data_IF_042509004410
#
_entry.id   IF_042509004410
#
_cell.length_a   1.000
_cell.length_b   1.000
_cell.length_c   1.000
_cell.angle_alpha   90.00
_cell.angle_beta   90.00
_cell.angle_gamma   90.00
#
_symmetry.space_group_name_H-M   'P 1'
#
loop_
_entity.id
_entity.type
_entity.pdbx_description
1 polymer ?
#
# COMPACT_ATOMS: atom_id res chain seq x y z
N UNK A 1 20.80 -52.12 42.22
CA UNK A 1 19.87 -51.19 42.03
C UNK A 1 20.43 -50.13 41.04
N UNK A 2 19.47 -50.44 39.72
CA UNK A 2 19.82 -49.60 38.85
C UNK A 2 18.89 -48.58 38.46
N UNK A 3 19.66 -47.41 38.26
CA UNK A 3 18.92 -46.27 37.83
C UNK A 3 18.50 -45.87 36.62
N UNK A 4 17.52 -45.97 35.66
CA UNK A 4 16.99 -45.85 34.58
C UNK A 4 17.05 -44.76 34.63
N UNK A 5 18.18 -43.63 33.69
CA UNK A 5 17.72 -42.06 33.08
C UNK A 5 16.86 -42.16 32.03
N UNK A 6 15.53 -41.21 32.02
CA UNK A 6 14.77 -41.14 31.51
C UNK A 6 15.36 -39.98 30.50
N UNK A 7 15.51 -39.86 29.23
CA UNK A 7 16.09 -38.39 28.46
C UNK A 7 14.99 -38.30 27.84
N UNK A 8 14.26 -37.09 28.47
CA UNK A 8 13.09 -36.66 27.55
C UNK A 8 13.84 -35.47 26.95
N UNK A 9 13.63 -36.11 25.62
CA UNK A 9 13.65 -35.08 24.22
C UNK A 9 12.43 -33.96 24.20
N UNK A 10 12.97 -32.64 24.58
CA UNK A 10 12.40 -31.56 24.30
C UNK A 10 12.30 -31.48 22.95
N UNK A 11 11.07 -31.75 22.07
CA UNK A 11 10.91 -31.04 20.56
C UNK A 11 9.87 -29.92 20.57
N UNK A 12 11.13 -28.92 20.45
CA UNK A 12 11.01 -27.60 20.23
C UNK A 12 10.28 -27.40 19.42
N UNK A 13 8.68 -26.87 18.69
CA UNK A 13 8.38 -27.13 17.81
C UNK A 13 8.88 -25.81 16.82
N UNK A 14 9.41 -26.39 15.56
CA UNK A 14 9.80 -25.73 14.68
C UNK A 14 8.53 -24.50 14.22
N UNK A 15 8.51 -23.00 14.45
CA UNK A 15 7.35 -22.19 13.31
C UNK A 15 7.50 -22.47 12.03
N UNK A 16 6.85 -23.42 11.85
CA UNK A 16 6.68 -23.39 10.32
C UNK A 16 6.22 -22.05 9.68
N UNK A 17 6.88 -21.32 9.17
CA UNK A 17 6.64 -20.05 8.69
C UNK A 17 5.71 -20.21 7.61
N UNK A 18 4.60 -20.01 7.59
CA UNK A 18 3.60 -20.11 6.83
C UNK A 18 3.69 -19.24 5.62
N UNK A 19 3.46 -20.11 4.25
CA UNK A 19 3.77 -18.91 2.83
C UNK A 19 2.37 -18.43 2.94
N UNK A 20 2.52 -17.14 2.28
CA UNK A 20 1.30 -16.39 2.15
C UNK A 20 0.63 -16.72 1.06
N UNK A 21 -0.35 -17.13 1.20
CA UNK A 21 -0.79 -17.53 -0.95
C UNK A 21 -2.21 -16.74 -0.55
N UNK A 22 -2.76 -16.13 -2.40
CA UNK A 22 -4.24 -15.86 -2.29
C UNK A 22 -5.16 -17.39 -1.71
N UNK A 23 -6.45 -16.04 -1.41
CA UNK A 23 -7.43 -17.09 -1.10
C UNK A 23 -8.65 -17.33 -1.36
N UNK A 24 -9.72 -17.86 -2.21
CA UNK A 24 -10.69 -17.91 -3.00
C UNK A 24 -11.45 -16.66 -2.49
N UNK A 25 -12.06 -15.93 -3.35
CA UNK A 25 -13.18 -15.07 -3.14
C UNK A 25 -14.41 -15.51 -3.15
N UNK A 26 -15.48 -14.66 -3.18
CA UNK A 26 -16.85 -15.27 -2.55
C UNK A 26 -17.41 -15.44 -3.97
N UNK A 27 -16.86 -15.18 -5.08
CA UNK A 27 -17.48 -16.41 -6.42
C UNK A 27 -16.74 -17.39 -6.84
N UNK A 28 -16.07 -17.29 -8.26
CA UNK A 28 -15.04 -18.12 -8.51
C UNK A 28 -14.24 -18.54 -8.05
N UNK A 29 -13.71 -19.74 -6.97
CA UNK A 29 -12.54 -19.86 -6.69
C UNK A 29 -11.69 -19.47 -7.10
N UNK A 30 -11.15 -19.34 -8.43
CA UNK A 30 -9.58 -19.22 -9.09
C UNK A 30 -9.62 -17.63 -9.50
N UNK A 31 -10.95 -16.88 -8.90
CA UNK A 31 -10.75 -15.91 -8.68
C UNK A 31 -9.95 -15.29 -7.37
N UNK A 32 -8.76 -15.01 -6.78
CA UNK A 32 -8.39 -15.30 -5.81
C UNK A 32 -7.96 -13.59 -4.98
N UNK A 33 -7.96 -13.47 -3.89
CA UNK A 33 -7.35 -12.44 -3.47
C UNK A 33 -6.36 -12.44 -1.93
N UNK A 34 -5.51 -11.21 -2.27
CA UNK A 34 -4.82 -11.38 -0.74
C UNK A 34 -4.40 -10.04 -0.04
N UNK A 35 -4.23 -9.58 0.80
CA UNK A 35 -4.03 -8.08 1.91
C UNK A 35 -2.56 -8.05 1.65
N UNK A 36 -2.71 -7.04 0.30
CA UNK A 36 -0.84 -6.56 0.35
C UNK A 36 -0.09 -6.15 2.14
N UNK A 37 0.99 -6.84 1.86
CA UNK A 37 1.79 -6.40 3.00
C UNK A 37 3.22 -6.29 2.50
N UNK A 38 4.05 -4.73 2.88
CA UNK A 38 5.66 -4.74 2.24
C UNK A 38 6.38 -5.71 2.53
N UNK A 39 6.33 -6.30 3.63
CA UNK A 39 6.94 -7.36 4.49
C UNK A 39 7.10 -9.15 3.71
N UNK A 40 6.12 -9.12 3.09
CA UNK A 40 5.44 -10.85 2.10
C UNK A 40 5.82 -11.22 1.14
N UNK A 41 6.51 -12.38 0.85
CA UNK A 41 6.64 -13.27 -0.34
C UNK A 41 5.38 -13.57 -0.02
N UNK A 42 4.78 -13.85 -1.51
CA UNK A 42 3.49 -14.40 -2.23
C UNK A 42 3.79 -15.67 -2.63
N UNK A 43 3.10 -16.90 -2.42
CA UNK A 43 3.24 -17.85 -3.42
C UNK A 43 2.57 -17.97 -4.22
N UNK A 44 2.92 -17.93 -5.60
CA UNK A 44 1.94 -18.17 -6.84
C UNK A 44 2.37 -19.55 -7.44
N UNK A 45 0.95 -20.13 -7.82
CA UNK A 45 1.24 -21.30 -8.29
C UNK A 45 0.45 -21.14 -9.64
N UNK A 46 0.93 -21.67 -10.76
CA UNK A 46 0.57 -21.63 -12.28
C UNK A 46 0.97 -22.89 -12.92
N UNK A 47 0.10 -23.75 -13.76
CA UNK A 47 0.49 -25.00 -14.54
C UNK A 47 0.79 -24.34 -15.66
N UNK A 48 1.50 -25.44 -16.30
CA UNK A 48 2.20 -25.17 -17.72
C UNK A 48 0.83 -25.13 -18.94
N UNK A 49 1.08 -24.54 -19.63
CA UNK A 49 -0.41 -23.99 -20.72
C UNK A 49 -1.44 -23.22 -19.93
N UNK A 50 -1.28 -22.67 -18.54
CA UNK A 50 -2.37 -22.12 -18.17
C UNK A 50 -1.46 -20.47 -17.96
N UNK A 51 -2.35 -19.76 -17.53
CA UNK A 51 -2.29 -17.82 -17.65
C UNK A 51 -2.39 -17.76 -15.82
N UNK A 52 -1.82 -16.84 -15.52
CA UNK A 52 -2.23 -15.99 -14.12
C UNK A 52 -2.05 -14.73 -14.51
N UNK A 53 -2.84 -14.05 -14.52
CA UNK A 53 -2.81 -12.61 -13.99
C UNK A 53 -3.10 -12.03 -12.35
N UNK A 54 -2.53 -11.06 -12.19
CA UNK A 54 -2.21 -10.24 -11.27
C UNK A 54 -2.21 -8.77 -11.44
N UNK A 55 -3.77 -8.48 -10.61
CA UNK A 55 -4.52 -6.84 -10.62
C UNK A 55 -3.60 -6.06 -9.75
N UNK A 56 -2.98 -5.13 -9.62
CA UNK A 56 -2.78 -4.10 -8.86
C UNK A 56 -4.01 -3.16 -8.85
N UNK A 57 -3.35 -2.07 -7.65
CA UNK A 57 -4.71 -0.74 -7.65
C UNK A 57 -4.83 -0.14 -8.64
N UNK A 58 -6.13 0.10 -9.17
CA UNK A 58 -6.35 1.05 -9.96
C UNK A 58 -5.68 2.34 -10.61
N UNK A 59 -4.65 2.85 -9.51
CA UNK A 59 -4.02 4.11 -9.81
C UNK A 59 -2.42 3.56 -9.50
N UNK A 60 -1.85 2.39 -9.51
CA UNK A 60 -1.10 2.04 -9.40
C UNK A 60 -0.40 1.36 -10.59
N UNK A 61 1.11 1.55 -10.94
CA UNK A 61 1.72 1.97 -12.41
C UNK A 61 3.20 0.43 -12.01
N UNK A 62 2.97 -0.78 -12.67
CA UNK A 62 4.13 -1.12 -13.33
C UNK A 62 5.05 -0.24 -13.90
N UNK A 63 6.41 0.38 -13.12
CA UNK A 63 7.39 0.40 -13.37
C UNK A 63 8.73 -0.23 -13.79
N UNK A 64 8.85 -1.43 -13.33
CA UNK A 64 10.02 -2.23 -13.31
C UNK A 64 9.30 -4.12 -12.68
N UNK A 65 10.22 -5.08 -13.28
CA UNK A 65 9.36 -6.62 -13.36
C UNK A 65 11.07 -7.26 -13.29
N UNK A 66 11.24 -7.95 -12.56
CA UNK A 66 12.54 -8.64 -12.55
C UNK A 66 12.09 -9.76 -11.96
N UNK A 67 12.05 -10.94 -12.65
CA UNK A 67 12.11 -12.61 -12.87
C UNK A 67 13.58 -12.89 -12.63
N UNK A 68 13.79 -14.31 -11.87
CA UNK A 68 14.77 -15.17 -11.65
C UNK A 68 15.61 -15.56 -13.15
N UNK A 69 14.35 -16.50 -13.55
CA UNK A 69 14.55 -17.75 -13.84
C UNK A 69 13.51 -17.22 -15.70
N UNK A 70 13.90 -16.26 -16.32
CA UNK A 70 13.69 -15.55 -17.12
C UNK A 70 13.57 -16.61 -18.32
N UNK A 71 13.64 -17.70 -18.02
CA UNK A 71 14.03 -19.42 -19.78
C UNK A 71 12.76 -20.09 -19.08
N UNK A 72 12.45 -20.22 -18.05
CA UNK A 72 11.37 -20.78 -17.28
C UNK A 72 9.90 -20.40 -17.16
N UNK A 73 10.43 -18.85 -16.77
CA UNK A 73 8.97 -18.53 -16.65
C UNK A 73 8.86 -16.71 -17.84
N UNK A 74 7.77 -16.79 -18.42
CA UNK A 74 7.12 -15.53 -19.45
C UNK A 74 6.25 -14.54 -18.46
N UNK A 75 6.87 -13.56 -17.93
CA UNK A 75 6.16 -12.39 -17.27
C UNK A 75 6.28 -10.84 -18.21
N UNK A 76 4.32 -10.78 -18.55
CA UNK A 76 4.44 -9.65 -19.42
C UNK A 76 3.29 -8.55 -18.66
N UNK A 77 3.57 -7.28 -18.61
CA UNK A 77 2.89 -6.30 -18.25
C UNK A 77 1.41 -6.22 -19.11
N UNK A 78 0.65 -5.69 -18.61
CA UNK A 78 -0.22 -4.66 -19.91
C UNK A 78 -0.06 -3.44 -20.25
N UNK A 79 -0.43 -3.14 -21.16
CA UNK A 79 -0.06 -1.54 -21.44
C UNK A 79 -0.88 -0.26 -20.65
N UNK A 80 -1.14 -0.58 -19.76
CA UNK A 80 -1.57 0.34 -18.51
C UNK A 80 -0.56 0.23 -17.49
N UNK A 81 0.08 -0.97 -17.59
CA UNK A 81 0.64 -1.32 -15.82
C UNK A 81 0.03 -1.41 -14.79
N UNK A 82 -1.04 -1.40 -14.86
CA UNK A 82 -2.22 -2.32 -13.26
C UNK A 82 -2.08 -3.76 -13.91
N UNK A 83 -1.93 -4.62 -14.71
CA UNK A 83 -1.90 -5.99 -14.41
C UNK A 83 -0.91 -6.66 -15.34
N UNK A 84 -0.13 -8.07 -14.46
CA UNK A 84 0.85 -8.17 -14.87
C UNK A 84 0.45 -10.00 -15.60
N UNK A 85 0.89 -10.21 -16.11
CA UNK A 85 0.62 -11.59 -16.41
C UNK A 85 1.73 -12.82 -16.65
N UNK A 86 1.42 -14.11 -16.25
CA UNK A 86 2.47 -14.76 -15.58
C UNK A 86 2.06 -16.30 -16.24
N UNK A 87 3.17 -16.93 -16.75
CA UNK A 87 2.90 -18.25 -17.36
C UNK A 87 4.65 -19.16 -17.48
N UNK A 88 4.29 -20.23 -16.75
CA UNK A 88 5.21 -21.53 -16.52
C UNK A 88 5.15 -21.86 -18.44
N UNK A 89 6.39 -21.85 -18.23
CA UNK A 89 6.88 -21.93 -19.99
C UNK A 89 7.61 -23.52 -19.23
N UNK A 90 8.51 -23.81 -18.47
CA UNK A 90 9.28 -25.09 -17.78
C UNK A 90 8.60 -25.88 -16.45
N UNK A 91 7.85 -26.65 -16.70
CA UNK A 91 7.81 -27.94 -15.03
C UNK A 91 9.19 -27.90 -14.29
N UNK A 92 8.54 -27.54 -12.87
CA UNK A 92 9.48 -27.90 -11.94
C UNK A 92 10.46 -26.77 -11.55
N UNK A 93 10.46 -25.66 -12.09
CA UNK A 93 11.55 -24.95 -12.14
C UNK A 93 10.72 -23.31 -11.28
N UNK A 94 10.70 -23.38 -9.32
CA UNK A 94 10.79 -22.49 -9.10
C UNK A 94 11.58 -21.29 -8.68
N UNK A 95 11.01 -19.82 -9.01
CA UNK A 95 11.89 -18.80 -9.02
C UNK A 95 11.13 -17.64 -8.86
N UNK A 96 12.06 -16.50 -7.88
CA UNK A 96 11.30 -15.80 -7.41
C UNK A 96 11.18 -14.53 -8.46
N UNK A 97 9.73 -13.45 -8.00
CA UNK A 97 9.55 -12.44 -9.08
C UNK A 97 9.40 -11.24 -8.34
N UNK A 98 10.10 -9.72 -8.38
CA UNK A 98 9.85 -8.74 -7.94
C UNK A 98 9.03 -7.64 -9.15
N UNK A 99 8.15 -7.11 -8.66
CA UNK A 99 7.23 -5.90 -9.02
C UNK A 99 7.66 -4.77 -8.20
N UNK A 100 8.08 -3.73 -8.83
CA UNK A 100 8.12 -2.44 -8.32
C UNK A 100 6.92 -1.57 -9.41
N UNK A 101 6.22 -1.09 -8.37
CA UNK A 101 5.11 0.13 -9.01
C UNK A 101 5.61 1.42 -8.77
N UNK A 102 5.16 2.64 -9.50
CA UNK A 102 4.64 4.17 -8.85
C UNK A 102 4.77 4.12 -7.15
N UNK A 103 4.30 3.30 -6.25
CA UNK A 103 3.44 3.29 -5.35
C UNK A 103 4.24 1.63 -4.31
N UNK A 104 4.38 0.83 -4.88
CA UNK A 104 5.19 -0.02 -4.16
C UNK A 104 5.94 -1.34 -4.75
N UNK A 105 6.31 -2.13 -3.61
CA UNK A 105 7.12 -3.58 -4.16
C UNK A 105 6.57 -4.51 -3.73
N UNK A 106 6.82 -5.16 -4.57
CA UNK A 106 5.99 -6.72 -4.26
C UNK A 106 6.60 -7.85 -4.52
N UNK A 107 6.95 -9.17 -3.61
CA UNK A 107 7.63 -9.89 -3.98
C UNK A 107 6.74 -11.48 -3.64
N UNK A 108 7.49 -11.94 -5.07
CA UNK A 108 6.59 -13.35 -5.01
C UNK A 108 7.96 -15.06 -5.20
N UNK A 109 6.91 -15.51 -5.17
CA UNK A 109 7.41 -17.26 -5.38
C UNK A 109 7.12 -17.53 -6.27
N UNK A 110 7.38 -18.13 -7.67
CA UNK A 110 6.53 -18.36 -8.74
C UNK A 110 6.62 -20.21 -8.65
N UNK A 111 5.83 -21.13 -8.40
CA UNK A 111 5.49 -22.26 -7.99
C UNK A 111 4.92 -22.75 -9.34
N UNK A 112 5.89 -23.79 -10.54
CA UNK A 112 5.16 -24.26 -11.26
C UNK A 112 4.83 -25.28 -10.87
N UNK A 113 2.91 -26.03 -11.45
CA UNK A 113 2.37 -27.18 -11.55
C UNK A 113 2.42 -28.42 -12.19
N UNK A 114 2.55 -29.07 -12.31
CA UNK A 114 2.27 -30.40 -13.01
C UNK A 114 1.32 -30.34 -13.92
N UNK A 115 0.17 -30.09 -13.77
CA UNK A 115 -1.18 -29.54 -14.26
C UNK A 115 -2.03 -28.75 -13.41
N UNK A 116 -3.10 -28.73 -14.07
CA UNK A 116 -4.19 -28.11 -13.63
C UNK A 116 -4.49 -28.22 -12.48
N UNK A 117 -5.04 -27.74 -11.16
CA UNK A 117 -5.75 -27.69 -9.96
C UNK A 117 -6.86 -26.86 -10.21
N UNK A 118 -7.75 -27.49 -9.51
CA UNK A 118 -9.57 -27.51 -9.35
C UNK A 118 -10.03 -25.87 -8.94
N UNK A 119 -8.44 -25.32 -7.97
CA UNK A 119 -8.86 -24.09 -7.56
C UNK A 119 -7.55 -23.13 -7.48
N UNK A 120 -6.54 -23.60 -8.74
CA UNK A 120 -5.70 -22.65 -9.10
C UNK A 120 -6.06 -21.48 -9.77
N UNK A 121 -5.61 -20.24 -9.24
CA UNK A 121 -5.41 -19.11 -9.44
C UNK A 121 -5.53 -18.58 -10.86
N UNK A 122 -7.10 -17.89 -11.64
CA UNK A 122 -6.69 -17.67 -12.43
C UNK A 122 -6.47 -15.96 -12.57
N UNK A 123 -6.55 -15.21 -11.54
CA UNK A 123 -6.23 -14.04 -11.08
C UNK A 123 -5.91 -14.08 -9.66
N UNK A 124 -5.60 -12.88 -9.35
CA UNK A 124 -4.90 -12.57 -7.98
C UNK A 124 -5.50 -11.19 -8.07
N UNK A 125 -5.94 -10.55 -7.04
CA UNK A 125 -6.65 -8.98 -6.92
C UNK A 125 -5.67 -8.83 -5.37
N UNK A 126 -4.66 -7.62 -5.78
CA UNK A 126 -4.39 -7.20 -3.87
C UNK A 126 -5.61 -6.22 -3.25
N UNK A 127 -5.14 -6.33 -2.13
CA UNK A 127 -6.37 -5.38 -0.92
C UNK A 127 -5.87 -5.13 -0.93
N UNK A 128 -5.81 -3.80 -0.55
CA UNK A 128 -4.85 -3.09 0.07
C UNK A 128 -5.42 -2.45 1.45
N UNK A 129 -4.92 -2.58 2.45
CA UNK A 129 -5.28 -2.07 3.90
C UNK A 129 -5.57 -0.68 3.58
N UNK A 130 -6.76 -0.37 3.71
CA UNK A 130 -7.06 1.13 3.73
C UNK A 130 -5.71 1.57 4.80
N UNK A 131 -5.32 2.79 4.35
CA UNK A 131 -3.72 3.01 5.11
C UNK A 131 -4.48 3.10 6.50
N UNK A 132 -3.83 2.70 7.75
CA UNK A 132 -4.46 1.97 8.63
C UNK A 132 -4.26 3.43 9.59
N UNK A 133 -6.08 4.02 9.23
CA UNK A 133 -6.30 4.88 10.95
C UNK A 133 -6.15 3.21 11.57
N UNK A 134 -5.33 4.04 11.97
CA UNK A 134 -4.47 2.90 12.95
C UNK A 134 -5.63 2.63 14.21
N UNK A 135 -6.20 1.95 13.97
CA UNK A 135 -7.26 1.58 15.13
C UNK A 135 -5.92 0.33 15.96
N UNK A 136 -4.94 1.18 16.47
CA UNK A 136 -4.24 0.95 17.65
C UNK A 136 -5.14 0.98 18.43
N UNK A 137 -5.80 -0.54 18.69
CA UNK A 137 -6.23 -1.32 20.07
C UNK A 137 -5.09 -1.24 20.94
N UNK A 138 -5.06 -0.06 21.84
CA UNK A 138 -4.14 0.38 22.79
C UNK A 138 -3.59 1.80 22.49
N UNK A 139 -4.49 3.23 23.10
CA UNK A 139 -4.70 4.18 23.80
C UNK A 139 -4.36 5.33 22.19
N UNK A 140 -5.46 5.70 21.57
CA UNK A 140 -6.06 6.29 20.87
C UNK A 140 -5.08 7.71 21.83
N UNK A 141 -4.10 8.10 20.77
CA UNK A 141 -3.66 9.45 20.80
C UNK A 141 -4.41 10.66 21.14
N UNK A 142 -4.92 11.21 21.92
CA UNK A 142 -5.98 12.36 22.12
C UNK A 142 -5.42 13.52 21.42
N UNK A 143 -5.78 13.24 20.10
CA UNK A 143 -5.22 14.54 19.56
C UNK A 143 -6.59 14.47 18.80
N UNK A 144 -7.33 15.83 19.16
CA UNK A 144 -8.63 16.06 18.64
C UNK A 144 -8.07 16.55 17.24
N UNK A 145 -9.31 16.46 16.34
CA UNK A 145 -9.12 16.91 14.82
C UNK A 145 -9.44 18.44 14.86
N UNK A 146 -7.92 18.51 14.09
CA UNK A 146 -7.52 19.86 13.70
C UNK A 146 -8.58 20.71 12.70
N UNK A 147 -8.92 21.92 13.32
CA UNK A 147 -8.92 23.22 11.97
C UNK A 147 -8.08 24.02 11.51
N UNK A 148 -8.50 23.83 10.58
CA UNK A 148 -7.34 25.32 9.86
C UNK A 148 -7.72 26.62 9.65
N UNK A 149 -7.42 27.58 9.98
CA UNK A 149 -7.33 29.17 9.58
C UNK A 149 -6.87 29.40 8.10
N UNK A 150 -7.53 29.62 7.01
CA UNK A 150 -6.82 30.01 5.71
C UNK A 150 -7.06 31.53 5.80
N UNK A 151 -5.89 31.77 5.10
CA UNK A 151 -5.32 33.28 4.77
C UNK A 151 -4.66 33.33 3.32
N UNK A 152 -4.57 34.57 2.95
CA UNK A 152 -3.80 34.92 1.69
C UNK A 152 -4.97 35.12 0.32
N UNK A 153 -4.17 34.82 -0.93
CA UNK A 153 -4.94 34.81 -2.62
C UNK A 153 -6.30 33.82 -2.36
N UNK A 154 -7.25 34.21 -2.40
CA UNK A 154 -8.32 33.48 -2.11
C UNK A 154 -8.54 32.25 -3.24
N UNK A 155 -7.90 32.26 -4.51
CA UNK A 155 -8.72 31.70 -5.69
C UNK A 155 -7.02 29.97 -5.04
N UNK A 156 -6.40 30.30 -4.10
CA UNK A 156 -5.50 29.27 -4.19
C UNK A 156 -6.15 28.36 -2.49
N UNK A 157 -6.90 29.14 -2.23
CA UNK A 157 -7.74 28.38 -0.82
C UNK A 157 -8.33 27.54 -1.06
N UNK A 158 -8.11 25.83 -0.28
CA UNK A 158 -8.57 24.97 -0.53
C UNK A 158 -10.13 25.15 -0.35
N UNK A 159 -10.96 24.27 -0.57
CA UNK A 159 -12.54 24.19 -0.24
C UNK A 159 -12.75 24.27 1.00
N UNK A 160 -11.71 22.77 1.59
CA UNK A 160 -12.14 21.78 2.77
C UNK A 160 -10.83 22.06 3.34
N UNK A 161 -9.79 21.84 4.56
CA UNK A 161 -8.77 21.30 5.30
C UNK A 161 -9.04 20.77 6.45
N UNK A 162 -8.71 20.01 6.99
CA UNK A 162 -9.01 19.34 8.22
C UNK A 162 -7.71 18.10 8.68
N UNK A 163 -7.96 17.36 9.85
CA UNK A 163 -6.69 16.85 10.22
C UNK A 163 -7.56 15.73 10.76
N UNK A 164 -7.25 14.40 11.23
CA UNK A 164 -6.64 13.47 12.23
C UNK A 164 -6.49 12.93 13.27
N UNK A 165 -5.47 14.07 13.46
CA UNK A 165 -4.42 13.83 14.39
C UNK A 165 -3.22 13.52 13.69
N UNK A 166 -3.17 12.75 12.51
CA UNK A 166 -1.89 11.75 11.93
C UNK A 166 -1.67 12.25 10.95
N UNK A 167 -3.07 12.11 10.04
CA UNK A 167 -3.03 12.73 8.37
C UNK A 167 -3.71 14.60 8.39
N UNK A 168 -3.28 14.65 7.28
CA UNK A 168 -3.94 16.19 6.92
C UNK A 168 -4.71 16.08 5.15
N UNK A 169 -5.75 16.00 5.10
CA UNK A 169 -6.80 16.18 4.59
C UNK A 169 -7.49 17.58 3.72
N UNK A 170 -6.98 17.63 2.14
CA UNK A 170 -7.12 19.07 1.91
C UNK A 170 -7.63 18.48 0.23
N UNK A 171 -9.14 19.00 0.22
CA UNK A 171 -9.97 19.44 -0.96
C UNK A 171 -9.73 20.74 -1.56
N UNK A 172 -8.93 20.31 -3.07
CA UNK A 172 -8.94 22.08 -4.08
C UNK A 172 -10.01 21.53 -4.97
N UNK A 173 -10.88 22.54 -5.30
CA UNK A 173 -11.73 22.87 -6.68
C UNK A 173 -11.54 22.54 -7.61
N UNK A 174 -12.31 21.20 -8.25
CA UNK A 174 -11.72 20.67 -9.50
C UNK A 174 -11.39 21.63 -10.30
N UNK A 175 -11.97 22.95 -10.80
CA UNK A 175 -11.98 23.93 -11.23
C UNK A 175 -10.46 24.54 -11.86
N UNK A 176 -9.90 24.58 -10.96
CA UNK A 176 -8.21 25.24 -10.46
C UNK A 176 -7.58 24.77 -10.33
N UNK A 177 -6.13 25.08 -11.21
CA UNK A 177 -5.04 24.38 -10.86
C UNK A 177 -4.01 24.06 -9.17
N UNK A 178 -4.01 22.76 -9.17
CA UNK A 178 -3.79 22.44 -7.92
C UNK A 178 -2.42 23.64 -7.73
N UNK A 179 -2.13 24.29 -6.03
CA UNK A 179 -0.80 24.78 -5.83
C UNK A 179 -0.28 23.74 -5.43
N UNK A 180 1.44 23.92 -5.19
CA UNK A 180 3.06 23.29 -5.03
C UNK A 180 2.17 23.73 -3.36
N UNK A 181 2.30 22.55 -2.06
CA UNK A 181 2.25 22.45 -1.23
C UNK A 181 3.22 22.59 -0.34
N UNK A 182 3.68 23.51 0.61
CA UNK A 182 4.80 23.89 1.72
C UNK A 182 4.56 23.40 2.91
N UNK A 183 5.23 23.23 4.15
CA UNK A 183 5.59 23.26 5.46
C UNK A 183 5.98 23.83 5.94
N UNK A 184 5.40 25.06 6.60
CA UNK A 184 6.22 26.13 7.45
C UNK A 184 6.77 25.54 8.84
N UNK A 185 8.18 25.13 9.13
CA UNK A 185 8.74 24.76 10.38
C UNK A 185 8.89 25.66 11.02
N UNK A 186 9.02 25.47 12.63
CA UNK A 186 9.51 26.68 13.60
C UNK A 186 10.18 27.78 13.53
N UNK A 187 11.04 27.32 12.64
CA UNK A 187 12.07 28.51 11.95
C UNK A 187 11.60 29.03 10.69
N UNK A 188 10.49 29.09 10.37
CA UNK A 188 9.96 29.52 9.41
C UNK A 188 10.55 29.51 7.76
N UNK A 189 10.88 28.52 7.80
CA UNK A 189 11.48 27.58 6.24
C UNK A 189 10.52 26.73 5.42
N UNK A 190 10.33 26.75 4.13
CA UNK A 190 9.13 25.93 3.59
C UNK A 190 10.23 25.19 3.38
N UNK A 191 9.13 23.86 3.45
CA UNK A 191 9.71 22.24 3.13
C UNK A 191 8.39 21.99 2.01
N UNK A 192 8.90 21.21 0.97
CA UNK A 192 7.90 20.37 0.80
C UNK A 192 7.17 19.16 0.75
N UNK A 193 6.16 19.07 1.08
CA UNK A 193 5.10 18.48 1.69
C UNK A 193 5.07 17.43 0.89
N UNK A 194 5.14 15.92 1.03
CA UNK A 194 5.18 14.66 0.63
C UNK A 194 3.47 14.38 0.53
N UNK A 195 2.73 14.18 -0.36
CA UNK A 195 1.55 13.71 0.06
C UNK A 195 1.13 13.51 -1.58
N UNK A 196 -0.50 12.83 -1.43
CA UNK A 196 -0.60 12.05 -2.71
C UNK A 196 -2.29 12.45 -2.92
N UNK A 197 -2.69 12.62 -4.17
CA UNK A 197 -3.93 12.44 -4.28
C UNK A 197 -5.03 10.98 -3.80
N UNK A 198 -5.89 10.90 -3.08
CA UNK A 198 -6.57 10.04 -2.94
C UNK A 198 -8.27 10.28 -2.78
N UNK A 199 -9.11 9.48 -3.35
CA UNK A 199 -10.37 9.77 -3.71
C UNK A 199 -10.58 11.26 -3.81
N UNK A 200 -10.10 12.11 -4.76
CA UNK A 200 -10.47 13.35 -4.96
C UNK A 200 -9.68 14.32 -3.68
N UNK A 201 -9.37 13.63 -2.73
CA UNK A 201 -8.78 14.91 -1.83
C UNK A 201 -6.58 14.58 -2.03
N UNK A 202 -6.28 15.66 -1.51
CA UNK A 202 -4.81 15.52 -1.30
C UNK A 202 -4.55 15.04 -0.15
N UNK A 203 -3.61 13.98 -0.01
CA UNK A 203 -3.22 13.57 1.64
C UNK A 203 -2.05 13.67 1.79
N UNK A 204 -1.70 14.32 3.27
CA UNK A 204 -0.64 14.40 3.81
C UNK A 204 -0.50 13.83 4.75
N UNK A 205 0.47 12.72 4.68
CA UNK A 205 0.91 11.93 6.09
C UNK A 205 1.62 11.87 7.51
N UNK A 206 1.03 13.39 7.71
CA UNK A 206 1.82 14.21 8.92
C UNK A 206 0.74 15.25 9.16
N UNK A 207 0.76 15.58 10.29
CA UNK A 207 -0.18 17.11 11.01
C UNK A 207 0.72 17.93 10.92
N UNK A 208 1.08 18.68 9.74
CA UNK A 208 1.78 20.31 9.74
C UNK A 208 1.16 21.56 10.87
N UNK A 209 1.57 22.11 11.84
CA UNK A 209 0.70 23.55 12.02
C UNK A 209 0.93 24.49 11.78
N UNK A 210 1.34 24.80 10.24
CA UNK A 210 1.08 25.43 9.23
C UNK A 210 1.49 25.09 7.80
N UNK A 211 0.65 25.33 6.68
CA UNK A 211 0.67 25.27 5.42
C UNK A 211 0.89 26.53 4.17
N UNK A 212 1.20 26.42 3.54
CA UNK A 212 1.85 27.00 2.35
C UNK A 212 1.19 26.91 0.92
N UNK A 213 0.29 27.47 0.35
CA UNK A 213 -0.34 27.24 -1.08
C UNK A 213 0.54 27.53 -2.00
N UNK A 214 1.11 27.50 -2.72
CA UNK A 214 1.76 28.72 -3.78
C UNK A 214 1.39 28.27 -5.23
N UNK A 215 1.11 29.44 -5.98
CA UNK A 215 1.03 28.94 -7.45
C UNK A 215 1.71 30.37 -8.22
N UNK A 216 3.06 30.05 -8.90
CA UNK A 216 3.65 31.60 -9.60
C UNK A 216 4.09 32.59 -8.22
N UNK A 217 3.75 33.30 -8.66
CA UNK A 217 3.71 34.80 -7.13
C UNK A 217 2.72 35.05 -6.22
N UNK A 218 1.59 34.05 -6.54
CA UNK A 218 0.62 34.32 -5.40
C UNK A 218 0.69 33.19 -4.44
N UNK A 219 0.06 33.24 -3.05
CA UNK A 219 0.05 32.38 -2.12
C UNK A 219 -1.25 32.82 -1.34
N UNK A 220 -1.34 31.33 -0.57
CA UNK A 220 -2.19 31.08 1.05
C UNK A 220 -1.69 30.12 1.55
N UNK A 221 -2.20 30.53 2.41
CA UNK A 221 -1.66 29.89 3.86
C UNK A 221 -2.93 29.29 4.88
N UNK A 222 -2.47 27.82 5.42
CA UNK A 222 -3.80 27.19 6.43
C UNK A 222 -2.72 26.83 7.30
N UNK A 223 -3.54 27.51 8.65
CA UNK A 223 -2.60 28.07 10.12
C UNK A 223 -3.59 27.11 11.01
N UNK A 224 -3.24 25.73 11.79
CA UNK A 224 -3.78 24.55 12.21
C UNK A 224 -4.30 25.47 14.00
N UNK A 225 -5.68 25.07 13.91
CA UNK A 225 -5.78 25.95 15.41
C UNK A 225 -6.51 24.98 16.56
N UNK A 226 -5.78 25.20 17.26
CA UNK A 226 -5.49 24.20 18.61
C UNK A 226 -7.28 24.34 18.71
N UNK A 227 -7.94 22.94 19.46
CA UNK A 227 -9.40 23.02 20.02
C UNK A 227 -9.27 23.96 21.05
N UNK A 228 -10.22 24.68 21.10
CA UNK A 228 -10.34 25.05 22.51
C UNK A 228 -10.83 24.13 24.25
N UNK A 229 -10.12 24.02 24.92
CA UNK A 229 -10.33 23.09 25.79
C UNK A 229 -12.29 23.32 26.65
N UNK A 230 -13.09 22.45 26.51
CA UNK A 230 -14.06 22.40 26.68
C UNK A 230 -14.46 22.73 28.44
N UNK A 231 -14.55 24.16 29.08
CA UNK A 231 -14.81 24.27 30.52
C UNK A 231 -15.99 23.29 30.35
N UNK A 232 -15.21 22.28 31.68
CA UNK A 232 -16.10 22.01 32.24
C UNK A 232 -17.47 22.43 33.28
#
# INVERSE_FOLDING_TARGET
>A
MRIALFLIAFLLPAAAMAQVRPVPGPGDPRIQTIVYDANQVVQLQVASGYQLAIEFAPDERIENVAVGESGAWQVTPNKRGDHLFIKALQAGVTTNLTVVTDARSYAFELQPLFGPLPNMAYTVRFTYPAPASAVVAGAAPTVEPGRYKLSGTRALRPSQIDDDGVHTYIVFPADKPLPAIFAIDEKGREMLVDGAMRDGQYVIDDVKPKLLFRLDKDYASAVRVKPKPKKR
#
